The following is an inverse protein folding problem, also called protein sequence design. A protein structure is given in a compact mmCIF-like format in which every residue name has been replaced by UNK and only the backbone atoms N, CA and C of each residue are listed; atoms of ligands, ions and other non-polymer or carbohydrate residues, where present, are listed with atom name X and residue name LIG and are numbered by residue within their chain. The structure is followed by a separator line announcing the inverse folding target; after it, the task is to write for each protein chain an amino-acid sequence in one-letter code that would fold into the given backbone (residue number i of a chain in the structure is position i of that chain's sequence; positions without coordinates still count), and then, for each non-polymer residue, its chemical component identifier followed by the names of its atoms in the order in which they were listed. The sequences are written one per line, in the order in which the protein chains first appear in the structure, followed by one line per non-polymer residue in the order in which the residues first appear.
data_IF_029735717309
#
_entry.id   IF_029735717309
#
_cell.length_a   1.000
_cell.length_b   1.000
_cell.length_c   1.000
_cell.angle_alpha   90.00
_cell.angle_beta   90.00
_cell.angle_gamma   90.00
#
_symmetry.space_group_name_H-M   'P 1'
#
loop_
_entity.id
_entity.type
_entity.pdbx_description
1 polymer ?
#
# COMPACT_ATOMS: atom_id res chain seq x y z
N UNK A 1 51.98 45.53 49.35
CA UNK A 1 51.68 44.59 50.19
C UNK A 1 50.58 43.86 49.89
N UNK A 2 50.78 42.44 50.39
CA UNK A 2 49.90 41.24 50.58
C UNK A 2 48.69 41.49 51.41
N UNK A 3 47.41 40.93 50.91
CA UNK A 3 46.43 40.70 52.30
C UNK A 3 45.90 39.07 51.72
N UNK A 4 46.54 38.24 52.14
CA UNK A 4 45.88 37.11 52.39
C UNK A 4 44.03 36.78 52.79
N UNK A 5 43.38 36.89 51.99
CA UNK A 5 41.93 36.12 52.14
C UNK A 5 41.97 34.69 52.95
N UNK A 6 41.83 34.01 53.98
CA UNK A 6 41.35 33.03 54.60
C UNK A 6 40.79 32.10 54.13
N UNK A 7 41.46 31.09 54.03
CA UNK A 7 40.35 29.52 53.36
C UNK A 7 39.45 29.49 55.16
N UNK A 8 38.38 29.70 55.25
CA UNK A 8 37.68 28.71 56.02
C UNK A 8 37.11 27.35 55.64
N UNK A 9 37.23 26.65 56.34
CA UNK A 9 36.99 25.18 56.37
C UNK A 9 35.44 25.21 56.59
N UNK A 10 34.66 24.87 55.78
CA UNK A 10 33.83 23.48 56.08
C UNK A 10 33.00 22.58 55.50
N UNK A 11 33.99 21.73 55.37
CA UNK A 11 33.31 20.31 54.83
C UNK A 11 32.17 20.03 55.65
N UNK A 12 32.14 18.57 54.39
CA UNK A 12 30.53 17.94 55.10
C UNK A 12 29.38 18.45 54.00
N UNK A 13 29.15 17.64 53.08
CA UNK A 13 28.21 17.36 52.28
C UNK A 13 28.25 16.37 50.99
N UNK A 14 28.41 15.16 50.96
CA UNK A 14 28.55 14.14 50.07
C UNK A 14 26.56 13.99 49.61
N UNK A 15 26.04 14.41 48.79
CA UNK A 15 25.06 14.31 47.95
C UNK A 15 25.35 13.52 46.59
N UNK A 16 25.59 12.92 46.65
CA UNK A 16 25.83 11.91 45.28
C UNK A 16 24.41 12.08 44.37
N UNK A 17 23.84 13.28 43.56
CA UNK A 17 22.78 13.18 43.18
C UNK A 17 22.87 12.32 41.58
N UNK A 18 22.83 10.69 41.68
CA UNK A 18 22.35 10.03 40.69
C UNK A 18 22.57 10.11 39.84
N UNK A 19 23.31 10.35 39.10
CA UNK A 19 23.42 10.46 37.37
C UNK A 19 22.38 9.10 36.74
N UNK A 20 21.68 8.72 37.00
CA UNK A 20 21.02 7.49 36.78
C UNK A 20 20.16 7.80 35.25
N UNK A 21 20.52 8.42 34.35
CA UNK A 21 19.48 8.84 32.99
C UNK A 21 20.37 8.98 31.77
N UNK A 22 21.43 7.82 31.67
CA UNK A 22 21.66 8.00 30.34
C UNK A 22 22.16 5.85 29.78
N UNK A 23 22.50 5.77 30.45
CA UNK A 23 23.46 3.91 30.62
C UNK A 23 22.02 2.72 30.34
N UNK A 24 20.87 3.32 30.03
CA UNK A 24 19.93 2.26 29.98
C UNK A 24 20.01 1.21 28.81
N UNK A 25 20.21 1.87 27.41
CA UNK A 25 20.33 1.90 25.82
C UNK A 25 21.53 1.36 25.89
N UNK A 26 21.80 -0.22 25.31
CA UNK A 26 22.76 -0.62 24.84
C UNK A 26 23.68 -1.37 26.06
N UNK A 27 22.75 -2.74 26.99
CA UNK A 27 23.57 -3.86 26.72
C UNK A 27 23.92 -4.52 25.79
N UNK A 28 25.06 -4.78 25.16
CA UNK A 28 25.35 -5.31 23.52
C UNK A 28 25.04 -6.98 24.43
N UNK A 29 24.19 -7.65 24.73
CA UNK A 29 23.94 -8.86 24.36
C UNK A 29 25.30 -9.52 23.81
N UNK A 30 26.02 -10.70 24.77
CA UNK A 30 27.51 -11.36 24.06
C UNK A 30 27.17 -11.52 22.37
N UNK A 31 27.65 -11.22 21.46
CA UNK A 31 28.48 -11.68 19.90
C UNK A 31 27.51 -12.57 19.26
N UNK A 32 25.89 -12.01 19.02
CA UNK A 32 25.54 -13.27 17.90
C UNK A 32 26.55 -13.13 17.20
N UNK A 33 26.54 -14.24 16.50
CA UNK A 33 27.34 -14.63 15.10
C UNK A 33 26.31 -13.83 14.35
N UNK A 34 27.09 -13.53 12.72
CA UNK A 34 26.28 -12.64 12.10
C UNK A 34 26.09 -13.83 11.10
N UNK A 35 25.07 -14.90 11.00
CA UNK A 35 24.50 -15.54 10.05
C UNK A 35 23.96 -14.71 8.80
N UNK A 36 25.28 -14.78 7.52
CA UNK A 36 24.63 -14.75 6.60
C UNK A 36 23.85 -15.44 5.52
N UNK A 37 22.18 -14.95 5.63
CA UNK A 37 21.36 -15.90 5.09
C UNK A 37 21.72 -16.75 3.59
N UNK A 38 21.27 -17.87 2.90
CA UNK A 38 22.51 -18.53 2.00
C UNK A 38 21.09 -18.75 1.14
N UNK A 39 19.95 -18.24 1.84
CA UNK A 39 18.46 -18.71 0.97
C UNK A 39 17.38 -17.82 1.49
N UNK A 40 16.47 -17.79 0.55
CA UNK A 40 15.44 -17.10 0.95
C UNK A 40 14.77 -17.36 2.29
N UNK A 41 14.28 -18.83 2.51
CA UNK A 41 13.98 -19.30 3.61
C UNK A 41 14.59 -18.92 4.78
N UNK A 42 16.14 -19.17 4.91
CA UNK A 42 17.15 -19.16 6.09
C UNK A 42 16.57 -16.85 6.05
N UNK A 43 16.85 -16.57 5.47
CA UNK A 43 16.34 -15.35 5.67
C UNK A 43 14.85 -14.89 6.58
N UNK A 44 14.24 -15.85 5.93
CA UNK A 44 12.76 -15.84 6.78
C UNK A 44 13.06 -16.13 7.87
N UNK A 45 13.59 -17.30 8.59
CA UNK A 45 13.79 -18.17 9.56
C UNK A 45 14.68 -17.48 10.51
N UNK A 46 15.76 -16.20 9.99
CA UNK A 46 16.46 -15.66 10.77
C UNK A 46 15.48 -14.28 11.26
N UNK A 47 14.41 -13.57 10.67
CA UNK A 47 13.80 -13.23 11.10
C UNK A 47 11.90 -13.46 11.82
N UNK A 48 11.93 -14.89 11.79
CA UNK A 48 11.27 -15.30 12.93
C UNK A 48 11.26 -15.68 14.05
N UNK A 49 12.71 -16.07 14.20
CA UNK A 49 13.75 -16.17 15.28
C UNK A 49 13.74 -15.07 15.96
N UNK A 50 14.06 -13.38 15.06
CA UNK A 50 14.36 -12.13 15.60
C UNK A 50 12.75 -12.19 16.68
N UNK A 51 12.01 -12.31 15.85
CA UNK A 51 10.46 -11.86 16.17
C UNK A 51 10.11 -12.65 17.30
N UNK A 52 10.01 -14.04 17.63
CA UNK A 52 9.69 -14.95 18.51
C UNK A 52 10.62 -14.53 19.76
N UNK A 53 11.62 -14.04 19.84
CA UNK A 53 12.77 -13.63 20.88
C UNK A 53 11.72 -12.83 21.67
N UNK A 54 10.59 -12.17 21.73
CA UNK A 54 10.22 -11.03 22.44
C UNK A 54 8.22 -11.38 22.19
N UNK A 55 7.32 -12.12 22.41
CA UNK A 55 6.19 -12.26 21.66
C UNK A 55 5.33 -11.22 22.33
N UNK A 56 5.44 -10.56 22.94
CA UNK A 56 4.82 -9.26 24.20
C UNK A 56 5.23 -8.10 23.09
N UNK A 57 5.73 -8.15 22.04
CA UNK A 57 6.05 -6.78 21.41
C UNK A 57 4.92 -6.71 20.17
N UNK A 58 4.22 -5.63 19.95
CA UNK A 58 3.42 -5.63 19.10
C UNK A 58 4.59 -5.87 17.64
N UNK A 59 3.99 -6.17 16.73
CA UNK A 59 5.04 -6.16 15.39
C UNK A 59 4.86 -4.92 14.40
N UNK A 60 5.63 -4.00 14.51
CA UNK A 60 5.17 -3.12 13.15
C UNK A 60 5.67 -3.22 11.94
N UNK A 61 4.24 -3.55 11.39
CA UNK A 61 4.22 -3.38 10.06
C UNK A 61 4.23 -1.89 9.41
N UNK A 62 4.84 -1.22 8.32
CA UNK A 62 4.86 -0.13 8.08
C UNK A 62 3.77 0.23 7.19
N UNK A 63 3.47 0.88 6.88
CA UNK A 63 2.24 1.86 5.95
C UNK A 63 2.88 2.03 4.56
N UNK A 64 2.01 2.33 3.63
CA UNK A 64 2.54 2.98 1.96
C UNK A 64 3.25 4.18 2.86
N UNK A 65 4.19 3.94 2.26
CA UNK A 65 5.15 5.11 1.82
C UNK A 65 4.60 6.36 1.51
N UNK A 66 4.84 7.27 2.19
CA UNK A 66 4.15 8.45 1.43
C UNK A 66 5.17 9.17 0.11
N UNK A 67 4.11 9.99 -0.88
CA UNK A 67 4.21 10.31 -1.83
C UNK A 67 4.98 11.32 -1.36
N UNK A 68 6.27 11.92 -2.40
CA UNK A 68 7.38 12.93 -1.86
C UNK A 68 6.65 14.11 -2.37
N UNK A 69 5.68 15.03 -1.81
CA UNK A 69 4.90 16.37 -2.19
C UNK A 69 6.05 17.62 -2.14
N UNK A 70 5.49 18.47 -2.72
CA UNK A 70 6.59 20.02 -2.78
C UNK A 70 6.21 20.84 -1.39
N UNK A 71 6.59 21.38 -0.43
CA UNK A 71 6.29 21.84 0.71
C UNK A 71 5.48 22.96 -0.15
N UNK A 72 3.97 23.42 0.63
CA UNK A 72 2.78 24.39 0.40
C UNK A 72 3.82 25.58 1.05
N UNK A 73 3.97 26.65 0.02
CA UNK A 73 4.44 27.80 0.50
C UNK A 73 4.38 28.90 1.76
N UNK A 74 5.05 29.12 2.54
CA UNK A 74 4.28 30.02 3.54
C UNK A 74 3.54 31.22 3.43
N UNK A 75 1.99 31.14 4.21
CA UNK A 75 1.18 32.40 4.20
C UNK A 75 1.46 33.34 4.51
N UNK A 76 2.26 34.09 5.44
CA UNK A 76 2.99 35.03 5.78
C UNK A 76 4.86 35.09 5.31
N UNK A 77 5.04 35.97 4.70
CA UNK A 77 6.43 36.04 4.65
C UNK A 77 6.77 37.76 5.53
N UNK A 78 7.19 37.26 6.76
CA UNK A 78 7.58 38.41 7.53
C UNK A 78 8.72 39.76 7.51
N UNK A 79 9.99 38.43 6.90
CA UNK A 79 11.07 39.68 6.45
C UNK A 79 11.08 40.52 4.79
N UNK A 80 10.09 40.54 4.57
CA UNK A 80 9.73 41.56 3.78
C UNK A 80 10.57 43.32 3.36
N UNK A 81 11.69 43.17 3.10
CA UNK A 81 12.32 44.36 2.80
C UNK A 81 11.48 45.65 2.01
N UNK A 82 11.14 46.95 2.00
CA UNK A 82 10.63 47.92 1.82
C UNK A 82 10.77 48.07 0.12
N UNK A 83 10.09 47.94 -0.45
CA UNK A 83 9.96 47.92 -2.33
C UNK A 83 10.78 48.84 -2.48
N UNK A 84 11.67 49.83 -2.07
CA UNK A 84 12.60 50.98 -2.93
C UNK A 84 14.38 50.28 -1.91
N UNK A 85 13.90 49.34 -1.21
CA UNK A 85 15.07 49.06 -0.56
C UNK A 85 16.27 48.69 -1.94
N UNK A 86 17.59 48.72 -1.56
CA UNK A 86 18.65 48.21 -2.24
C UNK A 86 18.73 46.99 -2.12
N UNK A 87 19.81 45.79 -3.20
CA UNK A 87 19.79 44.76 -2.42
C UNK A 87 20.43 44.41 -1.48
N UNK A 88 20.17 43.70 -1.10
CA UNK A 88 21.20 43.06 0.45
C UNK A 88 21.82 41.83 0.35
N UNK A 89 23.31 41.79 1.12
CA UNK A 89 23.75 40.71 0.97
C UNK A 89 23.45 39.29 0.87
N UNK A 90 22.17 39.08 1.55
CA UNK A 90 21.37 37.75 1.98
C UNK A 90 20.25 37.37 0.96
N UNK A 91 19.99 38.65 -0.38
CA UNK A 91 19.16 38.60 -1.08
C UNK A 91 19.45 37.45 -2.05
N UNK A 92 20.58 37.12 -2.27
CA UNK A 92 20.77 35.85 -3.30
C UNK A 92 20.80 34.85 -2.99
N UNK A 93 20.72 34.42 -1.48
CA UNK A 93 20.48 33.32 -0.77
C UNK A 93 19.08 32.57 -0.67
N UNK A 94 18.09 33.60 -0.52
CA UNK A 94 16.89 33.66 -0.54
C UNK A 94 16.66 33.36 -2.10
N UNK A 95 16.91 34.14 -3.48
CA UNK A 95 16.49 33.79 -4.48
C UNK A 95 16.82 32.64 -4.88
N UNK A 96 18.35 32.06 -4.13
CA UNK A 96 18.58 30.53 -4.56
C UNK A 96 17.91 29.59 -4.14
N UNK A 97 17.16 29.93 -3.12
CA UNK A 97 16.32 28.92 -1.75
C UNK A 97 14.72 28.86 -2.97
N UNK A 98 14.36 30.28 -3.30
CA UNK A 98 12.94 30.21 -3.98
C UNK A 98 13.30 29.34 -4.78
N UNK A 99 14.32 29.33 -5.94
CA UNK A 99 14.56 28.94 -7.52
C UNK A 99 14.33 27.43 -7.49
N UNK A 100 15.20 26.94 -6.56
CA UNK A 100 15.36 25.65 -5.99
C UNK A 100 13.78 24.98 -5.58
N UNK A 101 13.08 25.52 -5.15
CA UNK A 101 11.86 25.33 -4.40
C UNK A 101 10.75 25.42 -5.33
N UNK A 102 10.85 26.37 -6.58
CA UNK A 102 10.06 26.61 -7.50
C UNK A 102 10.65 25.70 -8.44
N UNK A 103 11.46 25.31 -8.85
CA UNK A 103 11.98 23.99 -9.42
C UNK A 103 11.54 22.82 -9.49
N UNK A 104 11.88 22.74 -8.37
CA UNK A 104 11.11 20.77 -7.71
C UNK A 104 9.75 21.24 -7.36
N UNK A 105 8.94 22.48 -7.46
CA UNK A 105 7.72 22.06 -7.56
C UNK A 105 6.89 22.40 -9.16
N UNK A 106 7.69 22.69 -10.32
CA UNK A 106 7.54 22.73 -11.44
C UNK A 106 7.28 20.98 -11.76
N UNK A 107 8.96 20.96 -11.40
CA UNK A 107 9.20 19.11 -11.96
C UNK A 107 8.11 18.40 -10.96
N UNK A 108 7.86 18.72 -10.02
CA UNK A 108 6.76 17.79 -9.43
C UNK A 108 5.54 17.79 -10.59
N UNK A 109 4.96 18.82 -10.52
CA UNK A 109 3.68 19.03 -11.49
C UNK A 109 3.49 18.00 -12.49
N UNK A 110 4.75 18.49 -13.57
CA UNK A 110 5.37 18.18 -14.94
C UNK A 110 5.18 16.46 -14.70
N UNK A 111 5.74 15.87 -13.70
CA UNK A 111 5.67 14.58 -13.64
C UNK A 111 4.23 13.95 -12.94
N UNK A 112 3.62 14.64 -12.29
CA UNK A 112 2.24 14.01 -12.05
C UNK A 112 1.44 14.03 -13.39
N UNK A 113 1.18 15.16 -14.12
CA UNK A 113 0.65 15.73 -15.36
C UNK A 113 1.34 14.17 -15.99
N UNK A 114 2.51 13.91 -16.27
CA UNK A 114 2.46 12.82 -17.48
C UNK A 114 2.41 11.70 -17.07
N UNK A 115 2.36 11.32 -15.55
CA UNK A 115 1.75 10.05 -14.72
C UNK A 115 0.58 9.57 -14.99
N UNK A 116 -0.22 10.86 -14.60
CA UNK A 116 -2.06 10.73 -15.01
C UNK A 116 -2.67 10.68 -16.39
N UNK A 117 -1.33 11.31 -17.32
CA UNK A 117 -1.58 10.72 -18.85
C UNK A 117 -1.87 9.88 -18.99
N UNK A 118 -0.48 8.64 -18.61
CA UNK A 118 0.01 7.39 -18.61
C UNK A 118 -1.10 6.60 -18.40
N UNK A 119 -1.68 6.90 -16.98
CA UNK A 119 -2.52 6.16 -16.06
C UNK A 119 -3.80 6.35 -17.34
N UNK A 120 -4.33 7.11 -17.65
CA UNK A 120 -6.10 7.48 -17.93
C UNK A 120 -5.74 6.80 -19.37
N UNK A 121 -4.06 6.71 -20.41
CA UNK A 121 -4.33 6.06 -22.08
C UNK A 121 -4.54 4.77 -21.32
N UNK A 122 -3.53 4.05 -20.16
CA UNK A 122 -3.60 2.89 -19.88
C UNK A 122 -4.84 2.01 -19.51
N UNK A 123 -5.41 3.02 -18.66
CA UNK A 123 -7.02 2.24 -18.61
C UNK A 123 -8.03 2.61 -19.56
N UNK A 124 -7.89 3.51 -20.52
CA UNK A 124 -8.42 3.54 -21.55
C UNK A 124 -8.56 1.86 -22.42
N UNK A 125 -7.32 1.36 -23.12
CA UNK A 125 -6.76 0.22 -23.56
C UNK A 125 -7.48 -0.87 -22.50
N UNK A 126 -7.21 -0.71 -21.39
CA UNK A 126 -7.75 -2.34 -20.33
C UNK A 126 -9.34 -2.18 -20.51
N UNK A 127 -10.07 -1.10 -20.92
CA UNK A 127 -11.72 -1.16 -20.89
C UNK A 127 -12.05 -1.31 -22.08
N UNK A 128 -11.51 -0.93 -23.19
CA UNK A 128 -11.37 -1.49 -24.45
C UNK A 128 -11.24 -3.09 -24.70
N UNK A 129 -9.89 -3.43 -24.02
CA UNK A 129 -9.78 -4.87 -24.47
C UNK A 129 -10.82 -5.87 -23.93
N UNK A 130 -11.29 -5.16 -22.52
CA UNK A 130 -12.34 -5.78 -21.55
C UNK A 130 -13.63 -5.78 -22.55
N UNK A 131 -13.77 -4.39 -22.82
CA UNK A 131 -15.18 -4.89 -23.96
C UNK A 131 -14.85 -5.56 -24.98
N UNK A 132 -14.13 -5.73 -25.76
CA UNK A 132 -13.73 -6.59 -26.92
C UNK A 132 -13.80 -8.14 -26.36
N UNK A 133 -12.83 -7.63 -25.58
CA UNK A 133 -13.41 -9.76 -24.80
C UNK A 133 -15.02 -10.15 -24.33
N UNK A 134 -15.57 -8.91 -23.84
CA UNK A 134 -16.66 -9.52 -23.46
C UNK A 134 -17.86 -9.82 -24.79
N UNK A 135 -17.31 -8.87 -25.64
CA UNK A 135 -18.71 -8.92 -27.11
C UNK A 135 -18.12 -10.21 -27.88
N UNK A 136 -17.33 -10.61 -27.78
CA UNK A 136 -16.52 -12.14 -28.07
C UNK A 136 -17.13 -13.39 -27.00
N UNK A 137 -17.24 -13.42 -26.03
CA UNK A 137 -17.85 -14.09 -25.09
C UNK A 137 -18.95 -13.99 -25.32
N UNK A 138 -19.98 -13.01 -25.40
CA UNK A 138 -21.20 -12.83 -25.87
C UNK A 138 -21.69 -13.10 -26.90
N UNK A 139 -21.23 -13.24 -28.33
CA UNK A 139 -21.25 -13.80 -29.21
C UNK A 139 -21.43 -15.38 -29.65
N UNK A 140 -20.39 -15.97 -28.39
CA UNK A 140 -19.88 -17.18 -28.51
C UNK A 140 -20.97 -17.82 -27.84
N UNK A 141 -21.77 -16.86 -26.32
CA UNK A 141 -22.24 -17.76 -25.53
C UNK A 141 -23.88 -17.82 -26.10
N UNK A 142 -24.40 -16.70 -26.65
CA UNK A 142 -25.57 -16.57 -27.70
C UNK A 142 -25.61 -17.67 -28.19
N UNK A 143 -24.38 -17.81 -29.65
CA UNK A 143 -24.24 -19.22 -30.43
C UNK A 143 -24.87 -20.22 -29.77
N UNK A 144 -23.88 -20.50 -28.32
CA UNK A 144 -24.18 -22.10 -27.61
C UNK A 144 -25.30 -21.94 -27.16
N UNK A 145 -25.70 -21.24 -26.42
CA UNK A 145 -27.44 -20.91 -26.13
C UNK A 145 -27.82 -21.54 -26.63
N UNK A 146 -28.79 -20.65 -28.38
CA UNK A 146 -29.21 -21.12 -29.35
C UNK A 146 -29.11 -22.46 -29.96
N UNK A 147 -27.93 -23.13 -29.85
CA UNK A 147 -27.35 -24.53 -30.10
C UNK A 147 -28.11 -25.78 -28.94
N UNK A 148 -27.43 -24.93 -28.05
CA UNK A 148 -28.28 -25.98 -26.85
C UNK A 148 -29.70 -25.73 -26.41
N UNK A 149 -30.66 -24.74 -27.14
CA UNK A 149 -32.01 -25.28 -26.78
C UNK A 149 -32.31 -25.96 -28.03
N UNK A 150 -31.67 -25.75 -29.25
CA UNK A 150 -32.07 -26.53 -30.57
C UNK A 150 -32.35 -28.02 -30.04
N UNK A 151 -30.78 -28.49 -29.32
CA UNK A 151 -30.87 -29.66 -28.99
C UNK A 151 -31.72 -30.46 -27.92
N UNK A 152 -32.09 -29.34 -26.88
CA UNK A 152 -33.18 -29.46 -26.56
C UNK A 152 -34.56 -29.71 -27.09
N UNK A 153 -34.96 -28.90 -27.56
CA UNK A 153 -36.22 -29.21 -28.21
C UNK A 153 -36.12 -30.19 -28.95
N UNK A 154 -35.23 -30.95 -29.89
CA UNK A 154 -34.94 -31.72 -30.67
C UNK A 154 -34.90 -33.40 -29.41
N UNK A 155 -34.87 -33.16 -28.22
CA UNK A 155 -34.43 -34.28 -27.32
C UNK A 155 -36.24 -34.47 -26.85
N UNK A 156 -37.05 -32.68 -26.53
CA UNK A 156 -37.87 -33.17 -26.32
C UNK A 156 -39.01 -33.40 -27.14
N UNK A 157 -38.80 -33.37 -28.57
CA UNK A 157 -39.88 -33.97 -29.85
C UNK A 157 -39.86 -35.27 -30.14
N UNK A 158 -38.42 -36.11 -29.20
CA UNK A 158 -37.91 -37.72 -29.60
C UNK A 158 -38.42 -38.04 -28.16
N UNK A 159 -38.88 -37.27 -26.90
CA UNK A 159 -39.34 -37.89 -25.71
C UNK A 159 -40.92 -37.78 -25.77
N UNK A 160 -41.39 -37.10 -26.59
CA UNK A 160 -42.85 -36.94 -26.43
C UNK A 160 -43.30 -37.96 -26.56
N UNK A 161 -43.66 -38.87 -27.96
CA UNK A 161 -44.14 -39.76 -28.24
C UNK A 161 -43.88 -41.19 -27.30
N UNK A 162 -42.90 -40.82 -26.92
CA UNK A 162 -42.49 -42.43 -25.42
C UNK A 162 -43.31 -42.28 -24.68
N UNK A 163 -42.80 -41.38 -24.04
CA UNK A 163 -43.56 -40.68 -22.42
C UNK A 163 -45.35 -40.41 -22.55
N UNK A 164 -46.06 -40.37 -23.61
CA UNK A 164 -47.55 -40.63 -23.22
C UNK A 164 -47.79 -41.79 -23.94
N UNK A 165 -47.31 -42.49 -24.65
CA UNK A 165 -47.41 -43.91 -25.24
C UNK A 165 -47.42 -44.96 -23.79
N UNK A 166 -46.42 -44.78 -22.73
CA UNK A 166 -46.56 -45.31 -21.83
C UNK A 166 -47.18 -45.20 -20.94
N UNK A 167 -47.69 -43.52 -20.61
CA UNK A 167 -49.16 -43.35 -19.75
C UNK A 167 -50.20 -43.99 -20.02
N UNK A 168 -50.29 -43.57 -21.41
CA UNK A 168 -52.21 -44.41 -21.80
C UNK A 168 -51.57 -45.75 -21.93
N UNK A 169 -50.70 -46.43 -21.79
CA UNK A 169 -50.49 -48.24 -22.22
C UNK A 169 -50.56 -48.33 -20.92
N UNK A 170 -50.02 -47.45 -19.88
CA UNK A 170 -50.29 -47.72 -18.10
C UNK A 170 -52.03 -47.90 -17.34
N UNK A 171 -52.25 -46.83 -17.94
CA UNK A 171 -54.02 -46.82 -17.99
C UNK A 171 -54.65 -47.77 -18.26
N UNK A 172 -54.80 -47.84 -19.79
CA UNK A 172 -55.31 -49.32 -20.16
C UNK A 172 -55.18 -50.16 -19.51
N UNK A 173 -54.07 -50.97 -18.90
CA UNK A 173 -53.69 -52.22 -18.44
C UNK A 173 -54.25 -52.11 -17.05
N UNK A 174 -54.80 -51.23 -16.76
CA UNK A 174 -55.77 -50.88 -15.08
C UNK A 174 -56.80 -51.15 -15.00
N UNK A 175 -57.20 -50.64 -16.27
CA UNK A 175 -59.19 -50.58 -16.50
C UNK A 175 -59.17 -52.06 -17.62
N UNK A 176 -58.34 -52.91 -17.58
CA UNK A 176 -58.53 -54.41 -17.88
C UNK A 176 -58.67 -55.22 -16.33
N UNK A 177 -57.56 -54.62 -15.52
CA UNK A 177 -58.09 -55.65 -14.17
C UNK A 177 -58.73 -55.29 -13.47
N UNK A 178 -60.44 -54.48 -13.78
CA UNK A 178 -61.13 -54.51 -12.83
C UNK A 178 -62.28 -54.61 -13.66
N UNK A 179 -62.76 -55.87 -14.19
CA UNK A 179 -63.72 -55.92 -14.95
C UNK A 179 -63.46 -57.99 -14.54
#
# INVERSE_FOLDING_TARGET
MCMARSRSYIETAHMETSNVRKDQFHRKDAKQQLTLPRSAAEKQKIRIEKLMKNPEKPVYIPDKPREWKTREPPEFVRDVMGSSAGAGSGEFHVYRGYRRREYARQMHIHKIAEQEEHETEFQKKLEENQRLAEEKTTKKRNKSSVLGVLLQDEKETEDGPEKEAKSTRSRKRENRRTK
#
